data_IF_104642554428
#
_entry.id   IF_104642554428
#
_cell.length_a   1.000
_cell.length_b   1.000
_cell.length_c   1.000
_cell.angle_alpha   90.00
_cell.angle_beta   90.00
_cell.angle_gamma   90.00
#
_symmetry.space_group_name_H-M   'P 1'
#
loop_
_entity.id
_entity.type
_entity.pdbx_description
1 polymer ?
#
# COMPACT_ATOMS: atom_id res chain seq x y z
N UNK A 1 -9.48 40.80 0.57
CA UNK A 1 -10.31 42.15 0.64
C UNK A 1 -9.85 42.97 1.78
N UNK A 2 -8.88 43.83 1.96
CA UNK A 2 -9.05 45.03 1.46
C UNK A 2 -8.88 46.15 2.65
N UNK A 3 -7.82 46.77 3.02
CA UNK A 3 -7.64 47.68 4.77
C UNK A 3 -6.55 48.33 3.99
N UNK A 4 -5.73 48.57 3.48
CA UNK A 4 -4.22 49.02 3.82
C UNK A 4 -4.01 50.69 2.53
N UNK A 5 -5.27 50.96 1.58
CA UNK A 5 -4.68 51.49 0.55
C UNK A 5 -5.54 52.79 0.54
N UNK A 6 -5.38 53.55 1.84
CA UNK A 6 -5.67 54.96 2.44
C UNK A 6 -4.63 55.95 2.84
N UNK A 7 -3.37 55.74 2.72
CA UNK A 7 -2.31 57.16 3.19
C UNK A 7 -1.12 57.62 2.51
N UNK A 8 -1.94 57.24 1.30
CA UNK A 8 -0.81 58.73 -0.20
C UNK A 8 -1.64 59.79 0.10
N UNK A 9 -1.42 60.71 0.17
CA UNK A 9 -2.00 62.14 -0.04
C UNK A 9 -1.91 63.24 1.17
N UNK A 10 -0.46 63.23 1.49
CA UNK A 10 -0.22 64.61 2.52
C UNK A 10 0.51 65.06 2.87
N UNK A 11 1.81 65.33 1.91
CA UNK A 11 3.29 65.74 2.06
C UNK A 11 3.40 66.31 -0.05
N UNK A 12 2.97 67.33 0.15
CA UNK A 12 3.69 68.06 -1.12
C UNK A 12 2.45 69.69 -0.62
N UNK A 13 3.96 70.33 -0.15
CA UNK A 13 3.98 71.78 -0.27
C UNK A 13 5.17 72.57 0.48
N UNK A 14 5.83 72.01 -0.03
CA UNK A 14 7.35 72.84 -0.25
C UNK A 14 7.02 74.16 0.03
N UNK A 15 7.65 75.20 1.29
CA UNK A 15 7.71 76.37 1.37
C UNK A 15 8.87 76.89 0.89
N UNK A 16 9.02 77.24 -0.05
CA UNK A 16 10.43 77.44 -1.01
C UNK A 16 10.44 79.59 -0.65
N UNK A 17 11.11 79.92 0.29
CA UNK A 17 10.82 80.95 0.88
C UNK A 17 12.75 81.27 0.81
N UNK A 18 12.92 81.78 -0.28
CA UNK A 18 15.01 81.87 -0.31
C UNK A 18 14.70 83.15 0.38
N UNK A 19 15.53 83.02 1.65
CA UNK A 19 16.47 84.40 2.07
C UNK A 19 17.53 84.62 1.11
N UNK A 20 17.88 84.80 0.15
CA UNK A 20 18.99 85.68 -0.10
C UNK A 20 20.36 85.82 0.65
N UNK A 21 21.18 85.65 1.48
CA UNK A 21 22.56 86.13 2.01
C UNK A 21 23.44 85.92 0.87
N UNK A 22 23.53 86.98 0.52
CA UNK A 22 24.83 87.07 -0.72
C UNK A 22 25.83 87.14 0.50
N UNK A 23 26.82 85.45 -0.05
CA UNK A 23 28.09 85.12 1.07
C UNK A 23 28.65 86.03 -0.34
N UNK A 24 29.29 86.91 0.45
CA UNK A 24 30.68 87.76 -0.07
C UNK A 24 31.84 86.06 0.07
N UNK A 25 31.90 86.14 -0.98
CA UNK A 25 33.24 84.88 -1.32
C UNK A 25 34.52 85.65 -1.10
N UNK A 26 34.56 85.18 0.05
CA UNK A 26 36.34 85.31 0.94
C UNK A 26 36.79 84.49 0.27
N UNK A 27 37.80 84.24 -0.64
CA UNK A 27 38.83 83.41 -1.25
C UNK A 27 39.89 83.40 0.18
N UNK A 28 39.81 82.73 0.92
CA UNK A 28 40.71 82.01 1.68
C UNK A 28 41.59 81.26 0.93
N UNK A 29 42.97 82.33 0.57
CA UNK A 29 44.31 81.13 -0.02
C UNK A 29 44.58 80.03 0.93
N UNK A 30 43.79 79.27 0.84
CA UNK A 30 44.51 77.60 1.21
C UNK A 30 45.25 76.77 0.96
N UNK A 31 46.46 76.72 1.43
CA UNK A 31 47.82 75.65 1.62
C UNK A 31 46.92 74.54 0.77
N UNK A 32 47.35 74.91 -0.39
CA UNK A 32 47.17 73.44 -1.62
C UNK A 32 47.54 71.91 -0.67
N UNK A 33 48.36 72.12 0.06
CA UNK A 33 48.67 70.73 0.87
C UNK A 33 47.52 69.73 1.91
N UNK A 34 46.51 70.94 2.42
CA UNK A 34 45.69 70.49 2.83
C UNK A 34 44.46 70.47 2.16
N UNK A 35 44.46 71.28 1.45
CA UNK A 35 42.91 70.63 0.22
C UNK A 35 43.63 69.05 -0.25
N UNK A 36 44.88 68.72 -0.32
CA UNK A 36 45.29 67.39 -0.91
C UNK A 36 44.89 66.29 -0.10
N UNK A 37 44.91 66.67 1.36
CA UNK A 37 44.47 66.26 2.86
C UNK A 37 42.93 65.64 2.87
N UNK A 38 41.99 67.11 2.58
CA UNK A 38 40.98 67.20 2.29
C UNK A 38 40.27 66.03 1.65
N UNK A 39 40.80 66.19 0.11
CA UNK A 39 40.37 65.18 -0.63
C UNK A 39 40.37 63.97 -0.51
N UNK A 40 41.84 63.50 -0.17
CA UNK A 40 41.85 62.02 -0.22
C UNK A 40 41.11 61.42 1.23
N UNK A 41 40.88 62.33 2.74
CA UNK A 41 39.89 62.10 3.51
C UNK A 41 38.20 62.51 2.71
N UNK A 42 38.20 62.39 2.31
CA UNK A 42 36.86 62.92 1.50
C UNK A 42 36.24 61.38 0.34
N UNK A 43 37.59 61.03 -0.31
CA UNK A 43 37.34 60.22 -1.02
C UNK A 43 37.27 58.24 0.03
N UNK A 44 38.22 58.71 1.01
CA UNK A 44 38.24 57.24 1.83
C UNK A 44 36.60 57.33 2.38
N UNK A 45 35.72 58.83 2.87
CA UNK A 45 35.00 58.48 3.53
C UNK A 45 34.04 58.06 2.43
N UNK A 46 33.74 58.24 1.28
CA UNK A 46 32.88 58.05 -0.04
C UNK A 46 32.95 56.23 -0.31
N UNK A 47 34.43 55.97 -0.14
CA UNK A 47 34.94 54.33 -0.38
C UNK A 47 34.06 53.84 1.39
N UNK A 48 33.70 54.13 2.52
CA UNK A 48 33.53 53.40 3.41
C UNK A 48 31.71 53.56 3.08
N UNK A 49 31.48 54.92 2.96
CA UNK A 49 29.89 54.93 2.91
C UNK A 49 29.28 53.95 1.67
N UNK A 50 30.13 53.95 0.53
CA UNK A 50 29.67 52.79 -0.57
C UNK A 50 29.56 51.16 0.23
N UNK A 51 30.79 50.91 0.76
CA UNK A 51 30.55 49.98 1.54
C UNK A 51 29.96 49.37 2.64
N UNK A 52 29.35 50.39 3.45
CA UNK A 52 28.04 50.46 4.25
C UNK A 52 27.18 49.89 3.50
N UNK A 53 26.53 51.06 2.82
CA UNK A 53 25.60 50.69 1.82
C UNK A 53 25.78 49.33 1.28
N UNK A 54 26.45 48.83 0.48
CA UNK A 54 26.54 47.49 -0.02
C UNK A 54 26.44 46.39 1.12
N UNK A 55 27.04 46.24 2.26
CA UNK A 55 26.83 45.76 3.32
C UNK A 55 25.11 45.77 4.00
N UNK A 56 24.72 47.10 3.73
CA UNK A 56 23.11 47.12 4.27
C UNK A 56 22.25 46.21 3.32
N UNK A 57 22.39 46.53 1.90
CA UNK A 57 21.63 45.76 0.68
C UNK A 57 22.05 44.32 1.07
N UNK A 58 22.90 43.92 1.11
CA UNK A 58 23.62 42.21 1.37
C UNK A 58 22.80 41.48 2.66
N UNK A 59 22.81 42.85 4.08
CA UNK A 59 21.87 42.26 5.51
C UNK A 59 20.57 42.28 4.55
N UNK A 60 19.85 43.16 3.90
CA UNK A 60 18.45 42.89 3.99
C UNK A 60 18.10 41.40 2.97
N UNK A 61 19.00 41.15 1.72
CA UNK A 61 18.83 40.09 1.12
C UNK A 61 18.78 39.06 1.97
N UNK A 62 19.77 39.23 3.01
CA UNK A 62 19.53 37.83 3.86
C UNK A 62 17.85 37.65 4.95
N UNK A 63 17.81 38.37 5.17
CA UNK A 63 16.49 39.20 6.11
C UNK A 63 15.37 38.66 5.39
N UNK A 64 15.46 39.02 3.95
CA UNK A 64 14.53 37.99 3.03
C UNK A 64 14.46 36.81 2.95
N UNK A 65 15.79 36.20 2.78
CA UNK A 65 15.93 34.49 2.58
C UNK A 65 15.47 34.05 3.90
N UNK A 66 15.54 34.43 5.19
CA UNK A 66 15.43 33.85 6.41
C UNK A 66 13.30 33.99 6.65
N UNK A 67 12.80 35.39 6.12
CA UNK A 67 11.58 35.21 5.86
C UNK A 67 10.97 34.57 5.27
N UNK A 68 11.55 34.05 3.80
CA UNK A 68 10.84 33.10 3.06
C UNK A 68 10.99 31.87 3.40
N UNK A 69 12.83 31.59 4.46
CA UNK A 69 12.35 30.01 4.62
C UNK A 69 11.10 29.71 6.03
N UNK A 70 10.95 30.96 6.63
CA UNK A 70 10.11 30.94 7.74
C UNK A 70 8.61 30.63 7.01
N UNK A 71 8.28 31.02 6.28
CA UNK A 71 7.36 30.74 5.37
C UNK A 71 7.14 30.08 5.28
N UNK A 72 7.85 29.03 4.34
CA UNK A 72 7.85 27.87 4.05
C UNK A 72 7.99 26.53 5.18
N UNK A 73 8.72 26.68 6.39
CA UNK A 73 8.47 25.93 7.32
C UNK A 73 6.84 25.93 7.92
N UNK A 74 6.25 26.83 8.08
CA UNK A 74 4.84 26.81 8.55
C UNK A 74 4.33 26.50 7.31
N UNK A 75 4.17 26.85 6.17
CA UNK A 75 3.64 25.41 4.96
C UNK A 75 3.46 24.56 5.12
N UNK A 76 5.14 23.70 5.74
CA UNK A 76 5.65 22.45 5.63
C UNK A 76 4.69 22.20 7.31
N UNK A 77 4.68 22.55 7.87
CA UNK A 77 4.26 22.57 9.35
C UNK A 77 2.37 22.48 9.28
N UNK A 78 1.67 23.28 8.55
CA UNK A 78 0.21 22.86 8.79
C UNK A 78 0.49 22.00 7.74
N UNK A 79 0.92 21.19 6.95
CA UNK A 79 0.53 20.39 6.12
C UNK A 79 1.08 18.82 6.65
N UNK A 80 1.69 18.94 7.98
CA UNK A 80 2.31 17.59 8.47
C UNK A 80 1.58 17.51 9.70
N UNK A 81 0.58 18.67 10.28
CA UNK A 81 -0.54 18.64 11.14
C UNK A 81 -1.71 17.93 10.36
N UNK A 82 -2.27 18.78 8.81
CA UNK A 82 -2.97 18.32 8.11
C UNK A 82 -3.72 16.57 8.06
N UNK A 83 -2.06 16.45 7.76
CA UNK A 83 -1.85 14.71 7.35
C UNK A 83 -1.59 13.81 8.79
N UNK A 84 -1.68 14.43 9.79
CA UNK A 84 -1.63 13.77 11.02
C UNK A 84 -3.57 13.69 11.37
N UNK A 85 -4.22 14.49 11.28
CA UNK A 85 -5.58 14.38 11.28
C UNK A 85 -5.81 13.45 10.55
N UNK A 86 -5.70 13.17 9.22
CA UNK A 86 -5.79 12.25 8.24
C UNK A 86 -5.76 10.71 8.11
N UNK A 87 -4.75 10.73 9.01
CA UNK A 87 -3.96 9.73 9.64
C UNK A 87 -4.74 9.01 11.06
N UNK A 88 -5.26 10.18 11.78
CA UNK A 88 -5.76 9.85 13.21
C UNK A 88 -7.28 9.16 12.64
N UNK A 89 -8.19 9.99 11.64
CA UNK A 89 -9.12 9.38 11.07
C UNK A 89 -9.25 8.33 10.36
N UNK A 90 -8.28 7.65 9.66
CA UNK A 90 -8.19 6.18 8.93
C UNK A 90 -7.95 5.46 10.64
N UNK A 91 -7.30 5.64 11.02
CA UNK A 91 -7.42 4.76 12.69
C UNK A 91 -8.52 4.78 13.02
N UNK A 92 -9.60 5.19 13.34
CA UNK A 92 -11.21 5.29 13.58
C UNK A 92 -11.74 4.75 12.70
N UNK A 93 -11.30 4.66 11.62
CA UNK A 93 -12.09 4.01 10.86
C UNK A 93 -12.02 2.58 10.95
N UNK A 94 -10.37 2.16 10.91
CA UNK A 94 -10.42 1.24 10.96
C UNK A 94 -10.13 0.38 12.67
N UNK A 95 -10.59 0.97 13.09
CA UNK A 95 -11.17 0.41 14.50
C UNK A 95 -12.58 0.48 14.75
N UNK A 96 -13.40 1.15 13.93
CA UNK A 96 -15.00 0.72 13.28
C UNK A 96 -15.21 -0.30 12.78
N UNK A 97 -14.26 -0.77 11.64
CA UNK A 97 -14.07 -1.85 10.69
C UNK A 97 -13.90 -3.10 11.43
N UNK A 98 -12.56 -2.88 12.24
CA UNK A 98 -12.66 -4.39 13.17
C UNK A 98 -13.52 -4.41 14.05
N UNK A 99 -14.36 -3.44 14.44
CA UNK A 99 -15.57 -3.99 15.63
C UNK A 99 -16.50 -4.60 14.57
N UNK A 100 -17.06 -4.29 13.76
CA UNK A 100 -17.82 -5.16 12.83
C UNK A 100 -17.43 -6.54 12.50
N UNK A 101 -15.83 -6.82 12.03
CA UNK A 101 -15.66 -8.17 11.76
C UNK A 101 -15.77 -8.79 12.79
N UNK A 102 -15.51 -8.49 13.96
CA UNK A 102 -15.52 -9.40 15.35
C UNK A 102 -16.97 -9.99 15.23
N UNK A 103 -17.82 -8.56 15.37
CA UNK A 103 -19.47 -8.67 15.74
C UNK A 103 -20.01 -9.92 13.89
N UNK A 104 -19.55 -10.09 12.72
CA UNK A 104 -20.07 -10.78 12.26
C UNK A 104 -19.35 -12.00 12.48
N UNK A 105 -18.36 -12.37 13.05
CA UNK A 105 -17.63 -13.54 13.44
C UNK A 105 -18.51 -14.27 14.27
N UNK A 106 -19.02 -13.89 15.15
CA UNK A 106 -19.47 -13.86 16.45
C UNK A 106 -21.29 -14.22 15.85
N UNK A 107 -21.59 -13.56 15.18
CA UNK A 107 -23.18 -14.31 14.04
C UNK A 107 -22.82 -15.46 13.64
N UNK A 108 -22.23 -15.42 12.62
CA UNK A 108 -21.52 -16.70 11.72
C UNK A 108 -21.18 -18.10 13.29
N UNK A 109 -20.32 -17.59 14.61
CA UNK A 109 -20.14 -18.91 15.15
C UNK A 109 -21.90 -19.24 15.42
N UNK A 110 -23.00 -18.31 15.91
CA UNK A 110 -23.99 -18.83 16.25
C UNK A 110 -25.03 -19.33 15.29
N UNK A 111 -24.57 -19.13 13.92
CA UNK A 111 -25.40 -20.14 12.93
C UNK A 111 -24.41 -20.80 12.77
N UNK A 112 -23.70 -21.51 13.31
CA UNK A 112 -22.93 -22.22 12.90
C UNK A 112 -23.13 -23.67 13.94
N UNK A 113 -23.70 -22.75 15.28
CA UNK A 113 -24.08 -23.90 16.03
C UNK A 113 -25.33 -24.27 15.87
N UNK A 114 -26.07 -23.27 15.62
CA UNK A 114 -27.76 -23.63 15.20
C UNK A 114 -27.87 -24.65 14.61
N UNK A 115 -26.57 -24.10 12.92
CA UNK A 115 -27.13 -25.57 12.14
C UNK A 115 -26.48 -27.14 12.65
N UNK A 116 -25.55 -26.85 13.36
CA UNK A 116 -24.88 -28.12 14.04
C UNK A 116 -25.84 -29.02 14.73
N UNK A 117 -26.79 -28.14 15.65
CA UNK A 117 -27.57 -28.42 16.11
C UNK A 117 -29.30 -29.15 15.73
N UNK A 118 -29.53 -28.86 14.23
CA UNK A 118 -30.41 -29.38 13.41
C UNK A 118 -30.32 -30.53 12.92
N UNK A 119 -28.97 -30.48 12.35
CA UNK A 119 -27.87 -31.53 11.94
C UNK A 119 -28.07 -32.87 13.06
N UNK A 120 -28.01 -32.70 13.99
CA UNK A 120 -28.14 -33.50 15.07
C UNK A 120 -29.28 -33.82 15.84
N UNK A 121 -30.50 -33.05 15.74
CA UNK A 121 -31.84 -33.58 15.34
C UNK A 121 -31.96 -34.34 14.44
N UNK A 122 -31.53 -34.31 13.06
CA UNK A 122 -31.81 -34.80 12.00
C UNK A 122 -31.48 -36.11 12.22
N UNK A 123 -29.98 -36.60 12.66
CA UNK A 123 -29.43 -37.55 12.64
C UNK A 123 -30.07 -38.16 13.38
N UNK A 124 -30.88 -38.13 14.66
CA UNK A 124 -31.81 -38.46 15.74
C UNK A 124 -33.16 -39.05 14.94
N UNK A 125 -33.82 -38.40 14.25
CA UNK A 125 -34.78 -38.84 13.42
C UNK A 125 -34.78 -39.88 12.31
N UNK A 126 -33.35 -39.82 11.52
CA UNK A 126 -33.13 -41.13 10.88
C UNK A 126 -32.92 -42.37 11.91
N UNK A 127 -32.29 -42.42 12.64
CA UNK A 127 -32.04 -43.21 13.90
C UNK A 127 -33.40 -43.74 14.28
N UNK A 128 -34.74 -43.01 14.99
CA UNK A 128 -35.77 -43.36 14.81
C UNK A 128 -36.62 -43.83 13.50
N UNK A 129 -36.29 -43.74 12.34
CA UNK A 129 -36.98 -43.79 11.50
C UNK A 129 -36.15 -45.54 11.19
N UNK A 130 -35.02 -45.46 11.10
CA UNK A 130 -34.44 -46.62 11.20
C UNK A 130 -34.95 -47.63 11.73
N UNK A 131 -34.55 -47.92 12.99
CA UNK A 131 -35.26 -48.22 14.43
C UNK A 131 -36.91 -48.88 14.06
N UNK A 132 -37.80 -47.97 13.71
CA UNK A 132 -39.08 -48.34 13.12
C UNK A 132 -38.72 -49.21 11.65
N UNK A 133 -38.12 -49.23 11.20
CA UNK A 133 -38.08 -49.69 9.90
C UNK A 133 -37.50 -51.49 10.31
N UNK A 134 -36.46 -51.37 10.88
CA UNK A 134 -35.80 -52.72 11.73
C UNK A 134 -37.33 -53.26 12.05
N UNK A 135 -37.83 -52.66 12.98
CA UNK A 135 -39.09 -53.61 14.11
C UNK A 135 -40.23 -53.62 12.74
N UNK A 136 -40.76 -52.80 11.53
CA UNK A 136 -41.68 -53.51 10.85
C UNK A 136 -41.24 -54.63 9.63
N UNK A 137 -39.46 -54.44 9.78
CA UNK A 137 -39.28 -55.92 8.89
C UNK A 137 -39.36 -56.93 9.93
N UNK A 138 -39.31 -57.29 11.08
CA UNK A 138 -39.07 -57.99 12.38
C UNK A 138 -40.82 -58.49 12.48
N UNK A 139 -41.59 -57.92 12.45
CA UNK A 139 -42.75 -57.82 12.40
C UNK A 139 -43.60 -59.12 10.99
N UNK A 140 -42.90 -58.43 9.90
CA UNK A 140 -43.43 -59.09 8.42
C UNK A 140 -42.61 -60.52 8.59
N UNK A 141 -41.66 -60.47 9.06
CA UNK A 141 -41.00 -62.09 9.02
C UNK A 141 -41.81 -62.96 9.99
N UNK A 142 -42.15 -62.45 11.27
CA UNK A 142 -42.96 -62.97 12.04
C UNK A 142 -44.52 -63.57 11.15
N UNK A 143 -44.80 -62.79 10.63
CA UNK A 143 -46.41 -62.99 10.07
C UNK A 143 -46.13 -63.98 8.51
N UNK A 144 -45.11 -63.96 8.51
CA UNK A 144 -44.38 -65.63 7.28
C UNK A 144 -44.07 -66.20 7.80
N UNK A 145 -43.66 -66.75 8.55
CA UNK A 145 -43.34 -67.74 9.28
C UNK A 145 -45.11 -68.31 10.10
N UNK A 146 -45.96 -67.80 10.60
CA UNK A 146 -46.81 -68.25 11.15
C UNK A 146 -48.08 -68.41 9.52
N UNK A 147 -47.89 -68.46 8.78
CA UNK A 147 -48.43 -68.63 7.16
C UNK A 147 -47.79 -69.57 6.88
N UNK A 148 -46.78 -70.69 6.37
CA UNK A 148 -46.75 -71.58 6.04
C UNK A 148 -46.23 -72.89 6.86
N UNK A 149 -47.91 -73.18 6.37
CA UNK A 149 -48.19 -74.90 6.02
C UNK A 149 -47.85 -74.85 4.68
N UNK A 150 -47.16 -76.08 4.05
CA UNK A 150 -46.60 -76.20 3.04
C UNK A 150 -47.76 -76.57 1.82
N UNK A 151 -48.20 -75.64 0.59
CA UNK A 151 -48.22 -75.95 -0.57
C UNK A 151 -47.01 -75.82 -1.93
N UNK A 152 -46.77 -76.87 -2.26
CA UNK A 152 -45.47 -76.34 -3.33
C UNK A 152 -46.70 -76.05 -4.85
N UNK A 153 -45.82 -74.88 -4.91
CA UNK A 153 -45.96 -74.61 -6.64
C UNK A 153 -45.40 -73.22 -7.30
N UNK A 154 -44.09 -73.57 -7.88
CA UNK A 154 -43.38 -72.68 -8.85
C UNK A 154 -43.17 -71.53 -8.98
N UNK A 155 -41.55 -71.69 -9.47
CA UNK A 155 -41.01 -70.21 -9.97
C UNK A 155 -41.38 -69.62 -11.39
N UNK A 156 -41.13 -67.80 -10.89
CA UNK A 156 -40.21 -67.68 -12.18
C UNK A 156 -40.13 -66.30 -12.15
N UNK A 157 -38.86 -65.29 -11.00
CA UNK A 157 -37.91 -64.88 -12.27
C UNK A 157 -38.64 -63.48 -12.48
N UNK A 158 -37.97 -62.56 -11.87
CA UNK A 158 -37.65 -61.12 -13.12
C UNK A 158 -36.51 -60.18 -11.96
N UNK A 159 -35.67 -59.84 -12.46
CA UNK A 159 -34.55 -58.92 -12.34
C UNK A 159 -35.16 -57.59 -12.19
N UNK A 160 -34.94 -56.69 -11.16
CA UNK A 160 -34.41 -55.54 -11.34
C UNK A 160 -33.37 -54.47 -10.27
N UNK A 161 -32.24 -54.13 -10.82
CA UNK A 161 -31.21 -53.35 -9.76
C UNK A 161 -31.53 -52.15 -10.54
N UNK A 162 -31.72 -51.09 -9.10
CA UNK A 162 -31.66 -49.62 -9.62
C UNK A 162 -30.85 -49.21 -8.08
N UNK A 163 -29.32 -49.46 -8.25
CA UNK A 163 -28.61 -48.52 -6.98
C UNK A 163 -29.05 -46.74 -7.53
N UNK A 164 -29.02 -46.41 -6.21
CA UNK A 164 -29.26 -44.64 -6.50
C UNK A 164 -28.49 -44.53 -5.04
N UNK A 165 -27.16 -43.57 -5.35
CA UNK A 165 -26.36 -43.12 -4.33
C UNK A 165 -27.18 -41.36 -4.33
N UNK A 166 -27.51 -40.87 -3.24
CA UNK A 166 -27.42 -39.06 -2.82
C UNK A 166 -26.42 -38.66 -2.85
N UNK A 167 -26.32 -37.75 -3.99
CA UNK A 167 -25.45 -36.72 -4.59
C UNK A 167 -25.41 -35.53 -3.43
N UNK A 168 -24.68 -35.05 -2.73
CA UNK A 168 -23.90 -33.92 -2.74
C UNK A 168 -24.89 -32.69 -2.22
N UNK A 169 -24.96 -32.20 -0.65
CA UNK A 169 -24.89 -30.56 -0.64
C UNK A 169 -24.26 -29.58 -1.73
N UNK A 170 -24.81 -28.49 -1.92
CA UNK A 170 -23.64 -27.21 -2.16
C UNK A 170 -24.16 -26.59 -1.13
N UNK A 171 -22.98 -26.21 -0.57
CA UNK A 171 -22.72 -24.66 0.69
C UNK A 171 -22.08 -24.03 -0.55
N UNK A 172 -22.29 -22.87 -0.21
CA UNK A 172 -21.88 -21.71 -1.24
C UNK A 172 -20.88 -20.91 0.31
N UNK A 173 -19.74 -21.29 0.16
CA UNK A 173 -18.52 -20.34 1.18
C UNK A 173 -17.23 -20.49 0.20
N UNK A 174 -17.08 -19.24 -0.08
CA UNK A 174 -16.22 -18.46 -1.14
C UNK A 174 -15.07 -19.22 -0.85
N UNK A 175 -14.61 -19.51 -1.48
CA UNK A 175 -12.96 -20.33 -1.23
C UNK A 175 -11.74 -19.21 -0.50
N UNK A 176 -10.93 -19.16 0.03
CA UNK A 176 -9.95 -19.00 0.58
C UNK A 176 -8.53 -20.29 0.21
N UNK A 177 -8.40 -19.81 -1.26
CA UNK A 177 -7.49 -20.37 -2.05
C UNK A 177 -6.88 -21.56 -1.54
N UNK A 178 -6.92 -22.77 -1.41
CA UNK A 178 -6.45 -23.45 -0.83
C UNK A 178 -5.04 -24.16 -2.14
N UNK A 179 -3.85 -25.18 -1.21
CA UNK A 179 -2.72 -25.38 -2.22
C UNK A 179 -3.12 -26.84 -3.71
N UNK A 180 -4.94 -27.01 -3.76
CA UNK A 180 -5.12 -27.74 -4.26
C UNK A 180 -5.58 -27.06 -6.02
N UNK A 181 -5.54 -25.70 -5.97
CA UNK A 181 -5.99 -25.37 -7.61
C UNK A 181 -4.70 -25.92 -8.74
N UNK A 182 -4.94 -26.27 -9.68
CA UNK A 182 -4.35 -26.96 -10.12
C UNK A 182 -3.85 -25.94 -11.45
N UNK A 183 -3.50 -24.89 -10.52
CA UNK A 183 -2.68 -23.45 -11.21
C UNK A 183 -1.46 -23.11 -10.67
N UNK A 184 -1.06 -24.17 -9.31
CA UNK A 184 0.25 -23.75 -8.96
C UNK A 184 1.61 -24.02 -9.75
N UNK A 185 2.05 -23.42 -10.29
CA UNK A 185 3.53 -23.69 -11.02
C UNK A 185 4.24 -24.71 -10.28
N UNK A 186 4.46 -25.84 -10.49
CA UNK A 186 4.80 -27.34 -9.84
C UNK A 186 6.33 -26.67 -9.99
N UNK A 187 7.29 -26.52 -10.78
CA UNK A 187 8.64 -26.23 -10.38
C UNK A 187 9.44 -25.04 -9.35
N UNK A 188 8.43 -24.65 -8.34
CA UNK A 188 8.70 -23.75 -7.58
C UNK A 188 9.68 -24.17 -6.35
N UNK A 189 9.01 -25.38 -5.50
CA UNK A 189 9.95 -26.18 -4.83
C UNK A 189 11.61 -25.99 -4.71
N UNK A 190 12.18 -25.17 -5.62
CA UNK A 190 13.61 -25.04 -5.83
C UNK A 190 13.87 -24.11 -4.88
N UNK A 191 13.24 -23.28 -4.53
CA UNK A 191 13.50 -21.81 -3.94
C UNK A 191 13.52 -21.70 -2.46
N UNK A 192 12.72 -22.74 -1.63
CA UNK A 192 12.17 -22.81 -0.01
C UNK A 192 13.46 -23.15 0.33
N UNK A 193 13.84 -22.22 1.14
CA UNK A 193 15.07 -22.35 1.77
C UNK A 193 16.45 -21.96 1.20
N UNK A 194 16.20 -21.78 -0.08
CA UNK A 194 17.38 -21.59 -0.76
C UNK A 194 18.38 -20.24 -0.39
N UNK A 195 19.22 -20.45 0.00
CA UNK A 195 20.21 -19.29 0.31
C UNK A 195 21.40 -18.96 -1.10
N UNK A 196 21.35 -18.11 -1.83
CA UNK A 196 22.46 -17.57 -2.49
C UNK A 196 23.54 -17.69 -1.93
N UNK A 197 24.69 -18.33 -2.47
CA UNK A 197 26.00 -18.20 -2.36
C UNK A 197 26.93 -16.73 -2.93
N UNK A 198 25.98 -15.79 -3.84
CA UNK A 198 26.26 -14.52 -4.38
C UNK A 198 25.82 -13.52 -3.06
N UNK A 199 26.66 -12.48 -3.05
CA UNK A 199 26.05 -11.26 -2.61
C UNK A 199 25.55 -10.31 -3.26
N UNK A 200 24.51 -9.26 -3.23
CA UNK A 200 24.05 -8.59 -4.09
C UNK A 200 24.25 -7.03 -3.26
N UNK A 201 23.91 -6.56 -4.37
CA UNK A 201 24.22 -4.83 -3.36
C UNK A 201 23.19 -4.56 -2.61
N UNK A 202 21.63 -4.98 -2.68
CA UNK A 202 20.29 -4.83 -2.47
C UNK A 202 19.96 -5.88 -1.21
N UNK A 203 20.18 -6.43 -0.77
CA UNK A 203 20.33 -7.58 0.08
C UNK A 203 20.85 -8.96 -0.24
N UNK A 204 19.75 -10.46 -0.09
CA UNK A 204 19.94 -11.37 -0.73
C UNK A 204 19.55 -11.35 -2.30
N UNK A 205 19.26 -10.49 -3.44
CA UNK A 205 19.16 -10.69 -4.47
C UNK A 205 17.55 -11.31 -4.70
N UNK A 206 16.92 -11.19 -4.08
CA UNK A 206 15.73 -12.19 -4.22
C UNK A 206 14.35 -11.06 -4.05
N UNK A 207 13.14 -11.64 -5.00
CA UNK A 207 11.98 -10.80 -4.39
C UNK A 207 11.41 -11.95 -3.31
N UNK A 208 11.01 -10.79 -1.98
CA UNK A 208 10.57 -11.73 -1.36
C UNK A 208 9.03 -12.05 -1.62
N UNK A 209 8.27 -13.39 -1.03
CA UNK A 209 6.90 -13.13 -1.81
C UNK A 209 5.78 -12.53 -1.24
N UNK A 210 5.76 -11.77 0.00
CA UNK A 210 4.68 -10.83 0.50
C UNK A 210 4.75 -9.72 -0.13
N UNK A 211 5.59 -9.22 -1.65
CA UNK A 211 6.16 -8.44 -2.55
C UNK A 211 4.69 -8.61 -3.37
N UNK A 212 4.36 -10.12 -3.88
CA UNK A 212 3.36 -9.72 -4.82
C UNK A 212 2.06 -10.92 -4.20
N UNK A 213 1.72 -10.76 -2.75
CA UNK A 213 1.07 -11.29 -1.91
C UNK A 213 1.08 -12.84 -2.05
N UNK A 214 2.38 -13.11 -1.84
CA UNK A 214 2.35 -14.81 -1.46
C UNK A 214 3.33 -14.99 -0.36
N UNK A 215 3.29 -16.21 0.03
CA UNK A 215 3.85 -17.11 1.25
C UNK A 215 5.55 -17.44 0.80
N UNK A 216 6.29 -17.83 1.93
CA UNK A 216 7.43 -18.19 1.40
C UNK A 216 7.47 -20.34 0.98
N UNK A 217 6.81 -20.37 0.98
CA UNK A 217 6.15 -22.24 0.45
C UNK A 217 5.92 -21.98 -0.61
N UNK A 218 5.34 -20.97 -1.62
CA UNK A 218 5.13 -20.62 -2.84
C UNK A 218 6.11 -19.67 -3.37
N UNK A 219 7.07 -19.76 -2.98
CA UNK A 219 8.09 -18.48 -3.69
C UNK A 219 8.57 -19.09 -5.63
N UNK A 220 8.65 -18.22 -6.01
CA UNK A 220 8.67 -17.66 -7.41
C UNK A 220 10.14 -18.17 -8.06
N UNK A 221 10.97 -17.62 -6.43
CA UNK A 221 12.51 -17.42 -7.16
C UNK A 221 13.28 -16.14 -8.09
N UNK A 222 11.94 -15.53 -8.30
CA UNK A 222 12.75 -14.18 -9.08
C UNK A 222 13.80 -13.59 -8.27
N UNK A 223 14.22 -12.80 -9.38
CA UNK A 223 15.53 -12.00 -9.26
C UNK A 223 14.95 -10.25 -8.82
N UNK A 224 15.07 -9.81 -8.03
CA UNK A 224 14.87 -8.31 -7.07
C UNK A 224 15.56 -7.46 -8.36
N UNK A 225 16.53 -7.69 -9.00
CA UNK A 225 17.18 -6.77 -9.86
C UNK A 225 16.47 -6.29 -10.91
N UNK A 226 16.07 -7.96 -11.29
CA UNK A 226 15.00 -8.08 -12.70
C UNK A 226 13.76 -7.46 -12.68
N UNK A 227 13.01 -7.86 -11.63
CA UNK A 227 11.50 -7.48 -11.72
C UNK A 227 11.13 -6.89 -10.90
N UNK A 228 12.37 -6.09 -10.13
CA UNK A 228 11.89 -4.64 -8.50
C UNK A 228 12.49 -3.60 -9.42
N UNK A 229 13.49 -3.54 -10.24
CA UNK A 229 14.59 -2.46 -10.41
C UNK A 229 14.71 -2.08 -11.85
N UNK A 230 14.92 -0.54 -12.60
CA UNK A 230 15.26 -0.61 -13.56
C UNK A 230 16.81 -0.97 -14.27
N UNK A 231 17.44 -1.41 -13.55
CA UNK A 231 18.86 -1.98 -13.94
C UNK A 231 18.68 -3.50 -14.33
N UNK A 232 19.48 -3.46 -14.91
CA UNK A 232 20.32 -5.42 -15.70
C UNK A 232 20.71 -5.92 -14.63
N UNK A 233 20.61 -7.46 -14.17
CA UNK A 233 21.07 -8.12 -13.16
C UNK A 233 22.54 -8.12 -13.53
N UNK A 234 23.29 -7.50 -11.96
CA UNK A 234 24.88 -7.65 -12.42
C UNK A 234 25.57 -9.27 -12.79
N UNK A 235 24.66 -10.38 -12.42
CA UNK A 235 25.76 -11.58 -12.24
C UNK A 235 24.53 -12.15 -13.72
N UNK A 236 23.38 -11.29 -14.59
CA UNK A 236 23.41 -11.70 -15.98
C UNK A 236 22.76 -13.38 -15.92
N UNK A 237 23.23 -14.22 -16.70
CA UNK A 237 22.61 -15.65 -16.93
C UNK A 237 23.02 -16.43 -15.47
N UNK A 238 24.41 -15.94 -14.71
CA UNK A 238 24.65 -17.05 -13.85
C UNK A 238 24.00 -16.60 -12.39
N UNK A 239 23.06 -15.73 -12.47
CA UNK A 239 22.20 -15.83 -11.15
C UNK A 239 21.59 -16.32 -10.48
N UNK A 240 21.76 -16.93 -9.23
CA UNK A 240 21.18 -17.58 -8.24
C UNK A 240 19.48 -18.08 -8.31
N UNK A 241 18.70 -16.52 -9.12
CA UNK A 241 17.80 -16.23 -9.47
C UNK A 241 17.63 -16.14 -10.37
N UNK A 242 15.87 -16.64 -10.74
CA UNK A 242 15.32 -16.35 -12.48
C UNK A 242 14.77 -14.99 -12.89
N UNK A 243 15.62 -14.76 -14.08
CA UNK A 243 15.16 -13.62 -15.12
C UNK A 243 14.20 -14.15 -15.69
N UNK A 244 14.00 -15.33 -16.24
CA UNK A 244 13.15 -15.77 -17.44
C UNK A 244 11.91 -14.96 -17.26
N UNK A 245 11.18 -14.55 -18.25
CA UNK A 245 9.76 -14.16 -17.93
C UNK A 245 8.62 -14.76 -16.95
N UNK A 246 7.63 -14.43 -16.38
CA UNK A 246 6.82 -14.87 -15.92
C UNK A 246 5.61 -15.93 -16.91
N UNK A 247 5.38 -17.18 -16.71
CA UNK A 247 4.44 -17.94 -17.51
C UNK A 247 2.95 -17.27 -16.96
N UNK A 248 2.12 -17.70 -18.04
CA UNK A 248 0.49 -17.44 -17.73
C UNK A 248 0.20 -18.11 -16.77
N UNK A 249 0.84 -19.19 -16.51
CA UNK A 249 0.42 -19.60 -15.12
C UNK A 249 0.93 -19.24 -13.76
N UNK A 250 2.21 -18.54 -14.04
CA UNK A 250 2.78 -17.67 -12.76
C UNK A 250 1.62 -16.64 -12.65
N UNK A 251 1.61 -16.10 -13.72
CA UNK A 251 1.06 -14.58 -13.67
C UNK A 251 -0.42 -14.69 -13.36
N UNK A 252 -1.31 -15.34 -13.49
CA UNK A 252 -2.38 -16.18 -12.73
C UNK A 252 -1.99 -16.02 -11.26
N UNK A 253 -1.21 -17.04 -10.66
CA UNK A 253 -1.08 -17.33 -9.48
C UNK A 253 -0.51 -16.35 -8.96
N UNK A 254 0.33 -15.35 -9.42
CA UNK A 254 0.36 -13.93 -8.82
C UNK A 254 -1.09 -12.96 -8.50
N UNK A 255 -1.55 -13.13 -9.50
CA UNK A 255 -3.12 -12.32 -9.74
C UNK A 255 -3.88 -12.92 -8.57
N UNK A 256 -3.93 -14.29 -8.30
CA UNK A 256 -4.65 -14.82 -7.07
C UNK A 256 -4.47 -14.24 -5.92
N UNK A 257 -3.40 -13.90 -5.94
CA UNK A 257 -2.59 -13.64 -4.57
C UNK A 257 -3.61 -12.00 -4.14
N UNK A 258 -4.49 -11.55 -5.20
CA UNK A 258 -5.07 -10.05 -4.69
C UNK A 258 -4.09 -8.93 -5.03
N UNK A 259 -4.81 -8.20 -4.43
CA UNK A 259 -4.08 -6.60 -4.85
C UNK A 259 -2.82 -6.49 -4.79
N UNK A 260 -2.14 -6.91 -3.95
CA UNK A 260 -0.56 -6.91 -4.37
C UNK A 260 0.10 -7.79 -5.33
N UNK A 261 -0.26 -8.84 -5.59
CA UNK A 261 -0.40 -9.55 -6.82
C UNK A 261 -0.45 -8.73 -8.37
N UNK A 262 -1.03 -8.41 -8.38
CA UNK A 262 -1.53 -7.02 -9.70
C UNK A 262 -1.00 -5.73 -9.35
N UNK A 263 -0.50 -5.11 -8.39
CA UNK A 263 0.75 -4.05 -8.33
C UNK A 263 1.75 -4.78 -8.95
N UNK A 264 2.26 -5.82 -7.84
CA UNK A 264 3.37 -6.09 -8.91
C UNK A 264 3.53 -6.91 -10.35
N UNK A 265 2.52 -7.14 -10.88
CA UNK A 265 2.87 -7.42 -12.16
C UNK A 265 2.73 -6.16 -12.77
N UNK A 266 2.02 -5.19 -12.48
CA UNK A 266 2.19 -4.24 -13.77
C UNK A 266 3.29 -3.45 -13.12
N UNK A 267 4.01 -3.38 -12.01
CA UNK A 267 5.21 -2.93 -11.59
C UNK A 267 6.48 -3.37 -12.55
N UNK A 268 6.18 -4.79 -12.40
CA UNK A 268 7.50 -6.05 -13.24
C UNK A 268 7.44 -5.42 -14.61
N UNK A 269 6.29 -5.70 -15.31
CA UNK A 269 6.08 -5.27 -16.70
C UNK A 269 6.60 -4.32 -17.20
N UNK A 270 6.71 -3.65 -16.46
CA UNK A 270 6.79 -1.52 -16.83
C UNK A 270 8.36 -1.68 -16.95
N UNK A 271 8.93 -2.33 -15.53
CA UNK A 271 10.36 -2.92 -15.59
C UNK A 271 11.13 -4.01 -16.16
N UNK A 272 10.50 -4.40 -16.90
CA UNK A 272 11.06 -5.40 -17.87
C UNK A 272 10.93 -5.35 -19.27
N UNK A 273 10.00 -4.60 -20.21
CA UNK A 273 9.60 -4.01 -20.75
C UNK A 273 10.74 -3.61 -22.52
N UNK A 274 11.61 -3.16 -21.76
CA UNK A 274 12.50 -2.38 -21.99
C UNK A 274 14.52 -3.37 -21.68
N UNK A 275 14.15 -4.58 -21.19
CA UNK A 275 15.75 -5.33 -20.92
C UNK A 275 15.76 -6.41 -21.90
N UNK A 276 16.49 -5.92 -22.92
CA UNK A 276 17.30 -6.83 -24.06
C UNK A 276 18.11 -8.32 -22.94
N UNK A 277 18.60 -9.34 -22.93
CA UNK A 277 19.06 -10.41 -22.26
C UNK A 277 20.06 -11.25 -23.54
#
# INVERSE_FOLDING_TARGET
>A
MSSSEKNSRKRARLSSDEAGAEHQDTTIDANPEILRLIQRERRCLDTHCAELSRLSTESLKKDQVILDLQAQRVKHETQFASKLEELAAVKVKNAVLFGKTIELEQKNLHLRVGAARHDQQLLALYERLHDQTTALAELSMRHTESRHSPTTGQEQSAETVVSGKPSSAVTTQAPAAGPNSGLLPRDNRRYKGFKSRKTYPHGNGRVRPSRYGSTDIWDLGLCFQHFSTKSVCIFGKTCDYRHHALSDGERNYIVSCGQAGVKFLRESDELTSGKIY
#
